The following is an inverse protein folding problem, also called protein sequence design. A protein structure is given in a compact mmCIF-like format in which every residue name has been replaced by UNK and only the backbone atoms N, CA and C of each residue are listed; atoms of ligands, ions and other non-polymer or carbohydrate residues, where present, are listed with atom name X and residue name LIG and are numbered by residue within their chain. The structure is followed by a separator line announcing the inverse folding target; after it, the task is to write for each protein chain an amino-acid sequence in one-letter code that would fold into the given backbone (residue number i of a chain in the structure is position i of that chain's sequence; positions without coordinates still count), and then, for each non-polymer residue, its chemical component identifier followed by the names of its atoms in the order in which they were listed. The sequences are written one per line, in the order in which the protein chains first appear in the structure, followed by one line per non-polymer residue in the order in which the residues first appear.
data_IF_340102249104
#
_entry.id   IF_340102249104
#
_cell.length_a   1.000
_cell.length_b   1.000
_cell.length_c   1.000
_cell.angle_alpha   90.00
_cell.angle_beta   90.00
_cell.angle_gamma   90.00
#
_symmetry.space_group_name_H-M   'P 1'
#
loop_
_entity.id
_entity.type
_entity.pdbx_description
1 polymer ?
#
# COMPACT_ATOMS: atom_id res chain seq x y z
N UNK A 1 -22.02 28.98 24.13
CA UNK A 1 -21.54 27.60 24.38
C UNK A 1 -20.12 27.78 23.11
N UNK A 2 -19.21 27.83 24.14
CA UNK A 2 -17.78 27.50 22.97
C UNK A 2 -18.02 25.62 22.45
N UNK A 3 -17.81 25.92 21.56
CA UNK A 3 -17.34 24.46 20.37
C UNK A 3 -16.31 24.07 20.95
N UNK A 4 -16.60 23.00 22.03
CA UNK A 4 -15.30 22.23 22.21
C UNK A 4 -14.97 21.19 21.09
N UNK A 5 -13.51 21.91 20.52
CA UNK A 5 -13.17 21.04 19.38
C UNK A 5 -12.62 19.64 19.98
N UNK A 6 -13.45 18.70 19.38
CA UNK A 6 -13.10 17.58 20.35
C UNK A 6 -11.91 17.03 19.20
N UNK A 7 -11.08 15.33 19.50
CA UNK A 7 -10.45 15.11 19.17
C UNK A 7 -10.49 14.81 17.43
N UNK A 8 -11.83 14.25 17.12
CA UNK A 8 -12.42 13.90 16.29
C UNK A 8 -12.58 15.17 15.38
N UNK A 9 -13.01 16.50 15.69
CA UNK A 9 -13.13 17.25 14.70
C UNK A 9 -11.51 17.42 14.11
N UNK A 10 -10.99 17.84 15.34
CA UNK A 10 -9.18 17.95 14.39
C UNK A 10 -8.72 17.33 13.35
N UNK A 11 -8.98 15.70 13.86
CA UNK A 11 -8.18 14.72 12.84
C UNK A 11 -8.98 14.61 11.80
N UNK A 12 -10.27 15.32 11.73
CA UNK A 12 -11.17 15.11 10.39
C UNK A 12 -10.74 15.85 9.72
N UNK A 13 -10.45 17.19 10.42
CA UNK A 13 -10.36 18.49 9.41
C UNK A 13 -8.69 18.32 8.51
N UNK A 14 -7.55 17.12 9.54
CA UNK A 14 -6.78 16.85 8.84
C UNK A 14 -6.59 16.29 7.36
N UNK A 15 -7.57 15.15 7.90
CA UNK A 15 -7.97 14.23 7.07
C UNK A 15 -8.78 14.92 5.83
N UNK A 16 -9.53 15.47 5.87
CA UNK A 16 -10.70 16.38 4.66
C UNK A 16 -9.33 17.31 3.99
N UNK A 17 -8.41 18.05 4.78
CA UNK A 17 -7.34 18.99 4.38
C UNK A 17 -6.34 18.04 3.43
N UNK A 18 -6.06 17.32 3.69
CA UNK A 18 -5.29 15.90 2.77
C UNK A 18 -5.62 15.92 1.94
N UNK A 19 -7.39 14.95 1.59
CA UNK A 19 -7.53 14.91 0.17
C UNK A 19 -8.32 16.02 -0.63
N UNK A 20 -8.67 17.36 -0.07
CA UNK A 20 -8.97 18.50 -1.19
C UNK A 20 -7.56 18.61 -1.56
N UNK A 21 -6.28 18.49 -0.69
CA UNK A 21 -5.45 19.33 -1.28
C UNK A 21 -4.75 18.36 -2.22
N UNK A 22 -4.78 16.89 -2.13
CA UNK A 22 -4.56 15.74 -3.12
C UNK A 22 -5.66 16.19 -4.41
N UNK A 23 -6.86 16.30 -4.21
CA UNK A 23 -7.91 16.54 -5.31
C UNK A 23 -7.56 17.66 -6.38
N UNK A 24 -6.82 18.84 -5.57
CA UNK A 24 -6.18 20.34 -6.61
C UNK A 24 -5.12 19.85 -6.87
N UNK A 25 -4.28 19.27 -6.00
CA UNK A 25 -3.26 18.70 -6.87
C UNK A 25 -2.98 17.90 -8.02
N UNK A 26 -3.49 17.09 -8.00
CA UNK A 26 -3.69 16.02 -9.18
C UNK A 26 -5.09 16.06 -10.20
N UNK A 27 -5.79 16.83 -9.78
CA UNK A 27 -7.63 17.08 -10.59
C UNK A 27 -7.94 15.56 -10.34
N UNK A 28 -8.32 14.92 -8.50
CA UNK A 28 -8.51 13.69 -8.87
C UNK A 28 -10.15 14.01 -8.29
N UNK A 29 -10.96 13.52 -8.35
CA UNK A 29 -12.32 13.48 -7.94
C UNK A 29 -12.49 13.21 -6.65
N UNK A 30 -12.66 13.83 -5.36
CA UNK A 30 -13.16 13.18 -3.80
C UNK A 30 -13.65 11.88 -3.68
N UNK A 31 -14.47 11.68 -4.56
CA UNK A 31 -15.14 10.63 -4.64
C UNK A 31 -14.42 9.81 -4.67
N UNK A 32 -13.34 9.11 -6.26
CA UNK A 32 -12.44 8.25 -5.79
C UNK A 32 -11.28 8.49 -5.00
N UNK A 33 -11.17 9.78 -4.23
CA UNK A 33 -10.21 9.36 -2.85
C UNK A 33 -11.02 8.57 -1.71
N UNK A 34 -12.33 8.93 -1.42
CA UNK A 34 -13.23 8.42 -0.52
C UNK A 34 -13.28 6.89 -0.56
N UNK A 35 -13.11 6.40 -2.09
CA UNK A 35 -13.44 5.41 -2.86
C UNK A 35 -11.96 3.90 -2.22
N UNK A 36 -11.02 5.15 -2.56
CA UNK A 36 -9.71 4.55 -2.04
C UNK A 36 -9.17 4.05 -0.65
N UNK A 37 -9.35 5.31 0.02
CA UNK A 37 -9.51 4.90 1.39
C UNK A 37 -10.27 4.24 2.23
N UNK A 38 -11.34 4.11 1.78
CA UNK A 38 -12.93 3.08 1.83
C UNK A 38 -12.32 1.61 1.72
N UNK A 39 -11.48 1.53 0.46
CA UNK A 39 -11.49 -0.23 -0.10
C UNK A 39 -10.17 -0.70 0.75
N UNK A 40 -8.88 0.66 0.80
CA UNK A 40 -7.64 0.34 1.30
C UNK A 40 -7.76 0.30 2.79
N UNK A 41 -8.33 1.19 3.58
CA UNK A 41 -8.29 1.13 4.97
C UNK A 41 -9.39 1.37 5.76
N UNK A 42 -10.89 0.88 5.04
CA UNK A 42 -12.23 0.95 5.71
C UNK A 42 -12.66 2.23 6.04
N UNK A 43 -11.57 3.45 5.92
CA UNK A 43 -12.38 4.66 6.24
C UNK A 43 -13.64 4.75 5.25
N UNK A 44 -14.78 5.50 6.15
CA UNK A 44 -16.50 5.27 5.55
C UNK A 44 -16.44 6.84 4.56
N UNK A 45 -16.74 7.11 3.70
CA UNK A 45 -17.11 7.75 2.78
C UNK A 45 -18.02 9.00 3.80
N UNK A 46 -18.95 8.97 4.89
CA UNK A 46 -19.22 10.12 5.69
C UNK A 46 -18.26 10.56 6.53
N UNK A 47 -17.04 10.40 6.66
CA UNK A 47 -15.43 11.38 7.29
C UNK A 47 -15.63 12.04 6.52
N UNK A 48 -15.54 12.11 5.25
CA UNK A 48 -15.41 12.84 4.33
C UNK A 48 -16.43 14.35 3.57
N UNK A 49 -17.71 13.96 4.32
CA UNK A 49 -18.98 14.27 4.45
C UNK A 49 -20.06 13.77 2.68
N UNK A 50 -19.47 12.66 2.28
CA UNK A 50 -19.87 12.48 1.24
C UNK A 50 -20.68 10.98 1.42
N UNK A 51 -22.24 11.27 0.98
CA UNK A 51 -22.65 9.91 0.99
C UNK A 51 -23.38 9.34 -0.08
N UNK A 52 -21.86 8.11 -0.46
CA UNK A 52 -22.00 7.61 -1.52
C UNK A 52 -22.49 6.41 -1.66
N UNK A 53 -23.44 5.63 -1.70
CA UNK A 53 -23.78 4.42 -1.75
C UNK A 53 -23.00 3.42 -2.11
N UNK A 54 -22.49 2.56 -1.00
CA UNK A 54 -21.29 1.75 -1.34
C UNK A 54 -21.27 0.42 -1.92
N UNK A 55 -21.82 0.56 -3.32
CA UNK A 55 -22.43 -0.52 -3.95
C UNK A 55 -22.22 -0.95 -5.35
N UNK A 56 -21.27 0.02 -5.65
CA UNK A 56 -20.59 0.05 -7.04
C UNK A 56 -18.98 -0.54 -6.88
N UNK A 57 -18.81 -1.00 -5.34
CA UNK A 57 -17.30 -1.73 -5.63
C UNK A 57 -17.07 -2.93 -6.46
N UNK A 58 -16.97 -3.25 -7.55
CA UNK A 58 -16.54 -4.11 -8.83
C UNK A 58 -15.42 -4.74 -7.74
N UNK A 59 -14.90 -5.76 -8.69
CA UNK A 59 -13.50 -6.24 -8.81
C UNK A 59 -13.23 -5.48 -10.43
N UNK A 60 -12.06 -5.39 -10.81
CA UNK A 60 -11.61 -4.93 -11.97
C UNK A 60 -12.01 -6.14 -13.16
N UNK A 61 -13.00 -6.05 -13.98
CA UNK A 61 -13.03 -6.93 -15.41
C UNK A 61 -12.37 -7.26 -15.90
N UNK A 62 -12.34 -8.90 -16.04
CA UNK A 62 -11.49 -9.29 -16.86
C UNK A 62 -11.74 -9.04 -18.40
N UNK A 63 -10.52 -8.70 -19.40
CA UNK A 63 -10.85 -8.56 -20.38
C UNK A 63 -10.21 -9.57 -21.32
N UNK A 64 -10.95 -10.57 -22.03
CA UNK A 64 -11.06 -11.26 -22.52
C UNK A 64 -10.05 -11.75 -24.17
N UNK A 65 -10.01 -10.39 -24.29
CA UNK A 65 -9.19 -10.02 -25.78
C UNK A 65 -7.57 -9.74 -24.96
N UNK A 66 -7.48 -10.03 -23.32
CA UNK A 66 -5.69 -9.79 -23.24
C UNK A 66 -5.91 -11.31 -22.62
N UNK A 67 -4.58 -11.59 -23.54
CA UNK A 67 -3.97 -12.89 -22.31
C UNK A 67 -3.85 -13.05 -21.23
N UNK A 68 -4.40 -13.93 -20.54
CA UNK A 68 -4.27 -14.18 -18.98
C UNK A 68 -2.60 -14.02 -18.70
N UNK A 69 -2.64 -13.95 -17.65
CA UNK A 69 -1.49 -13.61 -16.58
C UNK A 69 -1.18 -15.39 -16.33
N UNK A 70 -0.15 -15.77 -16.46
CA UNK A 70 0.17 -17.46 -16.04
C UNK A 70 1.34 -17.61 -15.34
N UNK A 71 2.00 -16.88 -15.30
CA UNK A 71 3.43 -16.69 -14.45
C UNK A 71 3.69 -15.12 -13.95
N UNK A 72 3.54 -14.80 -12.54
CA UNK A 72 4.14 -13.83 -11.66
C UNK A 72 5.55 -14.06 -10.66
N UNK A 73 6.18 -13.47 -11.80
CA UNK A 73 7.54 -13.26 -10.81
C UNK A 73 7.54 -12.06 -9.97
N UNK A 74 7.90 -12.19 -8.67
CA UNK A 74 8.32 -11.70 -7.42
C UNK A 74 9.72 -10.91 -6.98
N UNK A 75 10.01 -10.05 -7.08
CA UNK A 75 11.58 -10.04 -6.22
C UNK A 75 11.23 -9.26 -5.23
N UNK A 76 11.97 -10.08 -4.00
CA UNK A 76 11.85 -9.45 -2.50
C UNK A 76 11.35 -10.73 -2.15
N UNK A 77 11.38 -11.08 -0.80
CA UNK A 77 10.90 -12.28 0.27
C UNK A 77 10.13 -11.30 1.65
N UNK A 78 9.49 -10.56 1.34
CA UNK A 78 9.32 -9.77 2.55
C UNK A 78 7.34 -10.03 2.51
N UNK A 79 6.77 -9.17 3.75
CA UNK A 79 5.16 -9.74 3.62
C UNK A 79 4.50 -9.03 2.50
N UNK A 80 4.88 -8.37 1.93
CA UNK A 80 4.03 -7.71 0.90
C UNK A 80 4.22 -8.54 -0.07
N UNK A 81 5.09 -8.91 -0.69
CA UNK A 81 5.74 -10.16 -1.72
C UNK A 81 4.93 -11.42 -1.02
N UNK A 82 4.58 -12.26 -0.30
CA UNK A 82 4.33 -13.19 0.31
C UNK A 82 2.59 -13.00 0.23
N UNK A 83 1.91 -11.97 0.47
CA UNK A 83 0.68 -12.12 0.23
C UNK A 83 0.16 -11.58 -0.95
N UNK A 84 1.10 -10.84 -2.11
CA UNK A 84 0.68 -10.94 -3.01
C UNK A 84 1.23 -12.51 -4.16
N UNK A 85 1.79 -12.96 -3.50
CA UNK A 85 2.42 -14.75 -3.93
C UNK A 85 1.08 -15.23 -3.51
N UNK A 86 0.37 -15.12 -2.49
CA UNK A 86 -0.97 -15.91 -2.04
C UNK A 86 -1.97 -15.61 -3.04
N UNK A 87 -2.10 -14.25 -2.72
CA UNK A 87 -3.53 -13.91 -4.14
C UNK A 87 -3.30 -14.18 -5.03
N UNK A 88 -1.93 -14.33 -5.88
CA UNK A 88 -1.68 -15.08 -7.58
C UNK A 88 -1.93 -16.75 -7.52
N UNK A 89 -1.56 -17.41 -6.50
CA UNK A 89 -2.07 -18.73 -6.22
C UNK A 89 -3.38 -19.01 -6.17
N UNK A 90 -4.12 -18.21 -5.21
CA UNK A 90 -5.46 -18.78 -5.20
C UNK A 90 -6.61 -18.26 -6.65
N UNK A 91 -5.59 -16.79 -7.14
CA UNK A 91 -6.15 -16.67 -8.76
C UNK A 91 -5.41 -18.30 -9.96
N UNK A 92 -4.74 -18.96 -9.54
CA UNK A 92 -4.45 -20.19 -10.12
C UNK A 92 -3.24 -19.61 -11.44
N UNK A 93 -1.98 -18.20 -10.70
CA UNK A 93 -1.06 -17.90 -11.26
C UNK A 93 0.27 -18.51 -10.64
N UNK A 94 1.06 -19.35 -11.55
CA UNK A 94 2.84 -19.53 -11.13
C UNK A 94 3.52 -18.68 -10.72
N UNK A 95 4.02 -19.03 -9.34
CA UNK A 95 4.53 -17.46 -8.84
C UNK A 95 5.79 -18.09 -8.97
N UNK A 96 6.83 -16.83 -8.88
CA UNK A 96 8.13 -17.14 -9.07
C UNK A 96 8.97 -15.81 -7.75
N UNK A 97 9.68 -16.55 -6.86
CA UNK A 97 9.95 -15.72 -6.11
C UNK A 97 11.70 -15.37 -5.43
N UNK A 98 12.29 -14.25 -6.68
CA UNK A 98 13.70 -14.13 -5.67
C UNK A 98 13.91 -13.50 -5.11
N UNK A 99 14.81 -13.77 -3.94
CA UNK A 99 15.12 -13.12 -2.88
C UNK A 99 17.09 -13.05 -3.19
N UNK A 100 17.27 -11.82 -2.33
CA UNK A 100 19.18 -11.84 -1.95
C UNK A 100 19.72 -12.73 -2.26
N UNK A 101 19.69 -13.97 -1.61
CA UNK A 101 20.33 -15.09 -0.75
C UNK A 101 18.79 -16.38 -0.60
N UNK A 102 19.66 -17.62 -1.47
CA UNK A 102 19.04 -18.68 -1.35
C UNK A 102 17.72 -19.53 0.14
N UNK A 103 18.66 -18.41 1.02
CA UNK A 103 17.91 -18.80 2.57
C UNK A 103 16.54 -18.10 2.45
N UNK A 104 16.62 -17.04 2.37
CA UNK A 104 15.48 -16.11 1.93
C UNK A 104 14.54 -16.30 1.67
N UNK A 105 14.96 -16.73 0.23
CA UNK A 105 14.36 -17.22 -1.18
C UNK A 105 13.44 -18.68 -0.39
N UNK A 106 13.83 -19.29 0.02
CA UNK A 106 13.25 -20.60 0.44
C UNK A 106 12.01 -20.48 1.61
N UNK A 107 12.99 -19.54 2.74
CA UNK A 107 11.80 -19.43 3.70
C UNK A 107 10.69 -18.40 3.48
N UNK A 108 10.49 -17.87 2.25
CA UNK A 108 9.30 -16.72 1.98
C UNK A 108 8.70 -17.83 0.92
N UNK A 109 8.69 -18.94 0.25
CA UNK A 109 7.63 -20.11 -0.55
C UNK A 109 7.69 -20.83 0.42
N UNK A 110 8.38 -20.79 1.96
CA UNK A 110 7.94 -21.66 2.14
C UNK A 110 6.30 -21.10 3.19
N UNK A 111 6.63 -20.12 3.83
CA UNK A 111 6.07 -19.09 4.40
C UNK A 111 4.76 -18.80 3.47
N UNK A 112 4.55 -18.78 2.50
CA UNK A 112 3.46 -18.83 1.46
C UNK A 112 2.92 -19.82 1.58
N UNK A 113 3.86 -20.94 1.16
CA UNK A 113 2.88 -22.57 1.44
C UNK A 113 2.63 -23.20 2.84
N UNK A 114 2.84 -22.60 3.41
CA UNK A 114 2.33 -22.59 4.74
C UNK A 114 0.94 -22.52 5.02
N UNK A 115 0.69 -21.28 4.31
CA UNK A 115 -1.10 -20.87 4.64
C UNK A 115 -1.74 -21.74 2.96
N UNK A 116 -1.44 -22.62 1.92
CA UNK A 116 -1.82 -22.61 1.04
C UNK A 116 -1.50 -24.04 0.24
N UNK A 117 -0.99 -24.86 1.27
CA UNK A 117 -0.39 -26.38 1.41
C UNK A 117 -0.62 -26.72 -0.48
N UNK A 118 -2.06 -26.94 -0.91
CA UNK A 118 -2.23 -27.48 -2.11
C UNK A 118 -1.53 -27.07 -3.59
N UNK A 119 -1.41 -25.62 -3.24
CA UNK A 119 -0.57 -24.89 -4.59
C UNK A 119 0.72 -24.89 -4.45
N UNK A 120 1.38 -25.86 -3.41
CA UNK A 120 2.93 -25.80 -2.68
C UNK A 120 3.80 -25.63 -4.27
N UNK A 121 3.16 -26.64 -5.86
CA UNK A 121 4.04 -27.26 -6.74
C UNK A 121 3.42 -25.83 -7.60
N UNK A 122 3.27 -25.01 -7.23
CA UNK A 122 2.98 -23.76 -8.31
C UNK A 122 3.60 -22.92 -7.89
N UNK A 123 4.52 -23.00 -6.47
CA UNK A 123 5.86 -21.82 -6.65
C UNK A 123 7.54 -22.46 -6.47
N UNK A 124 8.26 -22.04 -7.24
CA UNK A 124 9.35 -21.74 -7.11
C UNK A 124 9.93 -20.58 -6.43
N UNK A 125 11.34 -20.77 -5.98
CA UNK A 125 12.23 -19.97 -5.54
C UNK A 125 13.60 -19.54 -5.94
N UNK A 126 14.13 -18.74 -5.92
CA UNK A 126 15.85 -19.05 -6.37
C UNK A 126 16.37 -17.18 -5.45
N UNK A 127 17.65 -17.72 -5.82
CA UNK A 127 18.54 -16.14 -5.71
C UNK A 127 18.83 -15.84 -7.35
N UNK A 128 18.59 -16.21 -8.13
CA UNK A 128 19.05 -16.11 -9.20
C UNK A 128 18.10 -15.24 -10.19
N UNK A 129 17.93 -13.62 -10.31
CA UNK A 129 17.14 -13.16 -11.38
C UNK A 129 16.70 -13.75 -12.47
N UNK A 130 17.68 -14.28 -13.26
CA UNK A 130 17.39 -15.19 -14.50
C UNK A 130 16.30 -16.18 -14.15
N UNK A 131 15.86 -17.17 -13.20
CA UNK A 131 15.07 -17.86 -13.03
C UNK A 131 13.58 -16.85 -13.12
N UNK A 132 13.52 -15.36 -13.14
CA UNK A 132 12.47 -14.99 -13.73
C UNK A 132 12.19 -14.40 -15.07
N UNK A 133 12.91 -15.18 -16.10
CA UNK A 133 12.90 -14.94 -17.35
C UNK A 133 11.74 -15.73 -17.73
N UNK A 134 11.01 -14.97 -18.72
CA UNK A 134 9.66 -15.61 -19.12
C UNK A 134 8.63 -15.82 -18.33
N UNK A 135 8.47 -15.01 -17.49
CA UNK A 135 7.31 -14.64 -16.41
C UNK A 135 6.62 -13.44 -17.19
N UNK A 136 5.17 -13.48 -17.17
CA UNK A 136 4.27 -12.44 -18.05
C UNK A 136 4.50 -11.04 -16.69
N UNK A 137 4.39 -10.98 -15.79
CA UNK A 137 4.65 -9.67 -15.22
C UNK A 137 5.79 -9.85 -13.47
N UNK A 138 6.23 -8.97 -13.53
CA UNK A 138 7.39 -9.13 -12.94
C UNK A 138 7.34 -7.84 -11.74
N UNK A 139 6.75 -8.23 -10.53
CA UNK A 139 6.92 -7.45 -9.48
C UNK A 139 7.91 -6.92 -8.73
N UNK A 140 8.35 -5.41 -8.52
CA UNK A 140 9.62 -4.95 -7.27
C UNK A 140 8.79 -5.16 -5.76
N UNK A 141 9.06 -5.85 -4.93
CA UNK A 141 8.91 -5.57 -3.21
C UNK A 141 10.26 -5.82 -2.38
N UNK A 142 10.97 -5.20 -2.79
CA UNK A 142 12.16 -4.71 -1.84
C UNK A 142 12.08 -3.68 -1.29
N UNK A 143 13.50 -3.58 -0.32
CA UNK A 143 13.08 -2.00 0.79
C UNK A 143 13.12 -1.06 -0.31
N UNK A 144 12.33 0.22 0.74
CA UNK A 144 12.06 0.89 -0.09
C UNK A 144 13.44 2.36 0.05
N UNK A 145 14.37 2.06 -0.77
CA UNK A 145 15.44 2.61 -1.12
C UNK A 145 15.27 2.66 -2.55
N UNK A 146 15.68 4.04 -3.37
CA UNK A 146 15.40 4.80 -4.57
C UNK A 146 16.55 3.67 -5.13
N UNK A 147 17.99 4.03 -5.03
CA UNK A 147 18.98 3.22 -5.63
C UNK A 147 19.06 1.77 -5.30
N UNK A 148 18.44 1.07 -4.84
CA UNK A 148 18.16 -0.44 -4.56
C UNK A 148 17.68 -0.70 -5.67
N UNK A 149 16.13 -0.01 -5.42
CA UNK A 149 15.19 -0.42 -6.48
C UNK A 149 15.59 -0.15 -8.07
N UNK A 150 15.98 1.29 -8.22
CA UNK A 150 16.69 1.24 -9.30
C UNK A 150 17.69 0.81 -10.31
N UNK A 151 18.54 -0.18 -9.50
CA UNK A 151 19.30 -1.37 -9.71
C UNK A 151 18.54 -2.32 -9.77
N UNK A 152 17.90 -2.51 -9.01
CA UNK A 152 17.18 -3.79 -9.18
C UNK A 152 16.15 -3.91 -10.46
N UNK A 153 15.51 -2.94 -10.75
CA UNK A 153 15.15 -3.30 -12.02
C UNK A 153 15.34 -2.82 -13.41
N UNK A 154 16.83 -2.49 -13.17
CA UNK A 154 17.65 -2.19 -14.68
C UNK A 154 18.54 -3.56 -15.02
N UNK A 155 18.81 -4.37 -13.62
CA UNK A 155 19.00 -5.79 -13.50
C UNK A 155 18.25 -6.36 -14.85
N UNK A 156 16.59 -6.30 -14.02
CA UNK A 156 15.56 -7.52 -14.69
C UNK A 156 15.56 -6.73 -15.81
N UNK A 157 15.18 -5.15 -16.31
CA UNK A 157 15.03 -5.00 -17.72
C UNK A 157 15.77 -5.95 -19.03
N UNK A 158 17.03 -6.00 -18.36
CA UNK A 158 17.68 -6.69 -18.76
C UNK A 158 17.64 -8.23 -19.82
N UNK A 159 16.94 -8.96 -18.61
CA UNK A 159 16.75 -10.40 -18.72
C UNK A 159 14.98 -10.32 -19.35
N UNK A 160 14.09 -9.13 -18.96
CA UNK A 160 12.48 -9.85 -18.91
C UNK A 160 12.54 -9.26 -20.70
N UNK A 161 11.62 -10.22 -21.49
CA UNK A 161 11.33 -9.74 -22.85
C UNK A 161 10.84 -8.54 -23.09
N UNK A 162 10.43 -8.00 -24.59
CA UNK A 162 10.13 -6.47 -24.07
C UNK A 162 8.45 -6.42 -23.84
N UNK A 163 7.81 -7.93 -23.76
CA UNK A 163 6.54 -8.09 -23.54
C UNK A 163 5.20 -8.25 -21.68
N UNK A 164 6.94 -8.36 -21.47
CA UNK A 164 6.71 -8.69 -20.06
C UNK A 164 6.68 -7.11 -19.20
N UNK A 165 5.53 -7.28 -18.27
CA UNK A 165 5.44 -5.96 -17.82
C UNK A 165 6.01 -6.12 -16.51
N UNK A 166 6.90 -4.98 -16.08
CA UNK A 166 7.63 -4.48 -15.30
C UNK A 166 6.60 -3.44 -14.01
N UNK A 167 6.68 -3.86 -12.63
CA UNK A 167 5.83 -3.15 -11.91
C UNK A 167 6.89 -3.20 -10.70
N UNK A 168 6.60 -2.34 -9.86
CA UNK A 168 6.84 -2.02 -8.02
C UNK A 168 5.74 -1.48 -7.74
N UNK A 169 5.84 -2.35 -6.00
CA UNK A 169 4.85 -2.00 -5.41
C UNK A 169 5.30 -0.95 -4.05
N UNK A 170 6.54 -0.27 -4.50
CA UNK A 170 6.57 1.19 -3.94
C UNK A 170 5.55 1.64 -3.17
N UNK A 171 5.91 2.12 -1.93
CA UNK A 171 4.29 3.15 -1.26
C UNK A 171 4.85 4.22 -1.59
N UNK A 172 6.09 5.01 -1.61
CA UNK A 172 6.68 6.42 -1.26
C UNK A 172 7.38 6.89 -1.85
N UNK A 173 7.80 6.40 -3.24
CA UNK A 173 8.78 6.94 -4.49
C UNK A 173 7.72 7.08 -5.20
N UNK A 174 8.11 7.61 -6.50
CA UNK A 174 7.61 8.37 -7.64
C UNK A 174 7.87 6.82 -8.35
N UNK A 175 7.05 6.76 -9.59
CA UNK A 175 7.40 5.46 -10.38
C UNK A 175 8.26 5.80 -11.71
N UNK A 176 8.32 7.67 -11.90
CA UNK A 176 9.02 8.12 -12.78
C UNK A 176 10.61 8.00 -11.79
N UNK A 177 10.81 8.32 -10.76
CA UNK A 177 12.00 8.18 -10.37
C UNK A 177 12.90 7.21 -10.37
N UNK A 178 11.79 5.70 -9.81
CA UNK A 178 12.73 4.84 -10.14
C UNK A 178 12.61 4.51 -11.77
N UNK A 179 12.17 4.69 -12.32
CA UNK A 179 11.76 4.60 -13.91
C UNK A 179 13.11 5.01 -14.63
N UNK A 180 13.45 6.02 -13.98
CA UNK A 180 15.04 7.03 -14.61
C UNK A 180 15.98 6.52 -15.10
N UNK A 181 16.18 4.83 -14.25
CA UNK A 181 17.46 4.06 -14.43
C UNK A 181 17.29 2.96 -15.53
N UNK A 182 15.73 2.64 -15.94
CA UNK A 182 15.78 1.86 -17.07
C UNK A 182 16.21 2.32 -18.65
N UNK A 183 16.51 1.66 -19.51
CA UNK A 183 16.95 2.11 -20.92
C UNK A 183 15.65 2.47 -21.38
N UNK A 184 14.44 1.76 -20.68
CA UNK A 184 12.75 2.16 -21.61
C UNK A 184 12.15 2.53 -20.02
N UNK A 185 12.26 3.84 -19.69
CA UNK A 185 11.50 4.11 -18.74
C UNK A 185 9.68 4.01 -18.26
N UNK A 186 9.56 4.30 -19.90
CA UNK A 186 7.93 3.93 -19.64
C UNK A 186 7.09 2.63 -19.58
N UNK A 187 8.02 1.96 -19.80
CA UNK A 187 7.72 -0.06 -19.01
C UNK A 187 7.38 -0.48 -17.70
N UNK A 188 7.96 0.44 -16.56
CA UNK A 188 7.93 0.42 -15.41
C UNK A 188 6.19 1.03 -14.90
N UNK A 189 5.24 0.03 -14.65
CA UNK A 189 4.05 0.36 -13.56
C UNK A 189 4.24 0.50 -12.39
N UNK A 190 3.68 1.73 -11.70
CA UNK A 190 3.06 1.38 -10.16
C UNK A 190 1.94 0.61 -10.32
N UNK A 191 2.40 -0.27 -8.95
CA UNK A 191 1.02 -1.15 -8.74
C UNK A 191 0.97 -1.40 -7.29
N UNK A 192 0.85 -0.73 -6.92
CA UNK A 192 0.38 -0.30 -5.27
C UNK A 192 -0.56 -1.25 -4.78
N UNK A 193 0.07 -2.46 -3.74
CA UNK A 193 -0.90 -3.03 -3.06
C UNK A 193 -0.99 -3.17 -1.82
N UNK A 194 -2.05 -3.27 -0.77
CA UNK A 194 -2.16 -3.13 0.73
C UNK A 194 -1.73 -4.50 1.41
N UNK A 195 -1.24 -4.13 2.70
CA UNK A 195 -1.11 -5.30 3.12
C UNK A 195 -2.38 -5.29 4.14
N UNK A 196 -2.52 -6.79 4.47
CA UNK A 196 -2.73 -7.79 4.09
C UNK A 196 -2.88 -8.20 2.32
N UNK A 197 -1.88 -7.95 1.20
CA UNK A 197 -2.13 -8.25 0.09
C UNK A 197 -2.98 -9.13 -0.65
N UNK A 198 -3.18 -10.27 0.04
CA UNK A 198 -4.15 -11.43 -0.40
C UNK A 198 -5.71 -11.34 0.22
N UNK A 199 -5.96 -10.36 0.92
CA UNK A 199 -7.39 -9.86 1.67
C UNK A 199 -7.29 -8.36 1.06
N UNK A 200 -6.46 -7.34 1.16
CA UNK A 200 -7.05 -6.09 0.82
C UNK A 200 -7.00 -6.12 -0.75
N UNK A 201 -8.67 -5.10 -0.55
CA UNK A 201 -9.16 -5.54 -2.44
C UNK A 201 -8.48 -4.43 -3.01
N UNK A 202 -8.26 -3.51 -2.57
CA UNK A 202 -7.28 -2.39 -3.35
C UNK A 202 -6.30 -2.49 -3.96
N UNK A 203 -5.85 -1.68 -5.16
CA UNK A 203 -4.89 -1.96 -5.80
C UNK A 203 -4.97 -0.39 -6.51
N UNK A 204 -3.82 0.82 -6.45
CA UNK A 204 -3.36 1.44 -6.98
C UNK A 204 -2.71 1.49 -7.81
N UNK A 205 -2.78 1.88 -9.16
CA UNK A 205 -2.38 1.64 -10.43
C UNK A 205 -1.49 3.18 -11.09
N UNK A 206 -0.37 3.48 -10.82
CA UNK A 206 0.26 4.66 -11.38
C UNK A 206 0.96 3.91 -12.95
N UNK A 207 0.03 4.26 -13.92
CA UNK A 207 0.09 3.85 -15.28
C UNK A 207 0.84 4.43 -16.19
N UNK A 208 1.23 6.24 -15.58
CA UNK A 208 2.45 6.80 -15.90
C UNK A 208 2.41 6.93 -17.71
N UNK A 209 3.73 6.32 -17.88
CA UNK A 209 3.40 6.55 -19.89
C UNK A 209 3.56 4.75 -20.70
N UNK A 210 3.20 3.87 -20.10
CA UNK A 210 3.06 2.56 -19.99
C UNK A 210 2.33 2.24 -21.47
N UNK A 211 3.11 1.59 -22.05
CA UNK A 211 2.80 0.91 -23.60
C UNK A 211 1.37 0.47 -23.31
N UNK A 212 -0.22 0.65 -23.98
CA UNK A 212 -1.16 0.04 -23.55
C UNK A 212 -1.07 -0.84 -23.88
N UNK A 213 -0.43 -2.03 -24.12
CA UNK A 213 -0.19 -3.65 -24.05
C UNK A 213 -0.17 -3.85 -22.63
N UNK A 214 1.10 -3.20 -22.15
CA UNK A 214 1.11 -3.24 -20.81
C UNK A 214 -0.10 -3.13 -19.87
N UNK A 215 -0.58 -1.99 -19.82
CA UNK A 215 -1.64 -1.47 -19.00
C UNK A 215 -2.39 -2.55 -18.98
N UNK A 216 -2.83 -3.27 -19.97
CA UNK A 216 -4.19 -3.57 -20.34
C UNK A 216 -3.66 -5.11 -19.76
N UNK A 217 -2.13 -5.60 -19.79
CA UNK A 217 -1.99 -6.59 -19.06
C UNK A 217 -1.89 -6.44 -17.63
N UNK A 218 -1.35 -5.35 -17.17
CA UNK A 218 -1.49 -5.07 -15.67
C UNK A 218 -2.93 -4.88 -15.03
N UNK A 219 -3.81 -4.55 -16.11
CA UNK A 219 -5.41 -4.29 -15.37
C UNK A 219 -5.94 -5.93 -15.60
N UNK A 220 -5.37 -6.89 -16.08
CA UNK A 220 -5.78 -8.13 -16.51
C UNK A 220 -5.39 -9.05 -15.16
N UNK A 221 -4.18 -8.81 -14.91
CA UNK A 221 -3.81 -9.35 -13.43
C UNK A 221 -4.55 -9.14 -12.44
N UNK A 222 -4.84 -7.28 -12.05
CA UNK A 222 -5.85 -7.29 -10.95
C UNK A 222 -7.38 -7.40 -10.67
N UNK A 223 -7.47 -7.66 -12.24
CA UNK A 223 -8.97 -8.72 -12.32
C UNK A 223 -8.66 -9.96 -11.97
N UNK A 224 -7.85 -10.77 -12.50
CA UNK A 224 -7.39 -12.21 -12.22
C UNK A 224 -7.57 -12.26 -10.47
N UNK A 225 -6.95 -11.37 -10.11
CA UNK A 225 -6.58 -11.37 -8.31
C UNK A 225 -7.79 -11.06 -7.78
N UNK A 226 -9.11 -10.63 -8.51
CA UNK A 226 -10.43 -10.17 -7.62
C UNK A 226 -10.20 -8.75 -7.16
N UNK A 227 -9.52 -8.18 -7.42
CA UNK A 227 -8.91 -6.61 -7.03
C UNK A 227 -10.10 -5.47 -7.78
N UNK A 228 -10.15 -4.41 -6.70
CA UNK A 228 -10.73 -3.36 -7.18
C UNK A 228 -8.91 -2.27 -7.46
N UNK A 229 -9.88 -1.77 -8.80
CA UNK A 229 -8.46 -0.81 -9.00
C UNK A 229 -8.59 0.74 -9.10
N UNK A 230 -8.00 1.12 -8.76
CA UNK A 230 -7.67 2.77 -8.71
C UNK A 230 -6.85 2.95 -9.55
N UNK A 231 -6.90 4.11 -10.53
CA UNK A 231 -5.85 4.37 -11.48
C UNK A 231 -5.29 6.02 -10.48
N UNK A 232 -3.84 6.01 -10.70
CA UNK A 232 -3.46 6.79 -9.58
C UNK A 232 -2.53 7.64 -10.35
N UNK A 233 -2.38 9.29 -10.09
CA UNK A 233 -1.24 9.49 -10.98
C UNK A 233 0.51 9.07 -10.12
N UNK A 234 1.24 9.16 -10.85
CA UNK A 234 2.78 9.41 -10.26
C UNK A 234 3.13 10.52 -9.93
N UNK A 235 2.59 10.47 -8.51
CA UNK A 235 3.10 11.18 -7.34
C UNK A 235 3.59 10.50 -5.91
N UNK A 236 4.47 10.91 -5.09
CA UNK A 236 5.04 10.53 -3.93
C UNK A 236 3.66 10.29 -3.28
N UNK A 237 3.68 8.58 -2.55
CA UNK A 237 2.34 7.93 -1.85
C UNK A 237 1.11 8.21 -1.90
N UNK A 238 0.84 8.36 -3.72
CA UNK A 238 -0.27 8.06 -4.07
C UNK A 238 -1.77 8.66 -3.55
N UNK A 239 -2.58 8.07 -3.57
CA UNK A 239 -3.72 8.41 -3.09
C UNK A 239 -4.31 8.18 -1.39
N UNK A 240 -3.75 7.19 -0.80
CA UNK A 240 -3.98 6.64 0.00
C UNK A 240 -3.02 6.75 1.50
N UNK A 241 -1.56 6.42 0.55
CA UNK A 241 -1.06 7.71 1.49
C UNK A 241 -0.42 9.02 2.13
N UNK A 242 -1.31 9.67 1.11
CA UNK A 242 -1.23 11.13 1.31
C UNK A 242 -2.59 11.65 1.69
N UNK A 243 -3.31 10.66 1.99
CA UNK A 243 -4.34 11.17 3.01
C UNK A 243 -4.36 10.05 4.37
N UNK A 244 -4.06 9.51 4.30
CA UNK A 244 -3.91 8.33 5.76
C UNK A 244 -3.14 8.44 6.57
N UNK A 245 -1.65 8.56 6.08
CA UNK A 245 -0.56 8.87 6.59
C UNK A 245 -0.55 10.41 7.60
N UNK A 246 -1.05 11.46 7.25
CA UNK A 246 -0.89 12.81 7.60
C UNK A 246 -1.91 12.81 8.84
N UNK A 247 -3.25 11.96 8.60
CA UNK A 247 -4.15 11.36 9.81
C UNK A 247 -3.41 10.95 10.72
N UNK A 248 -2.99 9.91 10.77
CA UNK A 248 -2.13 9.05 11.52
C UNK A 248 -1.45 9.53 12.44
N UNK A 249 -0.38 10.70 11.48
CA UNK A 249 0.43 11.33 12.08
C UNK A 249 -0.56 12.46 13.39
N UNK A 250 -1.37 13.00 12.67
CA UNK A 250 -1.81 13.93 13.59
C UNK A 250 -2.24 13.50 14.75
N UNK A 251 -2.84 12.08 14.87
CA UNK A 251 -3.01 11.44 16.55
C UNK A 251 -1.62 11.64 17.62
N UNK A 252 -0.57 11.24 16.80
CA UNK A 252 0.53 11.65 17.57
C UNK A 252 0.80 13.02 17.76
N UNK A 253 0.90 14.06 16.64
CA UNK A 253 0.54 15.68 17.40
C UNK A 253 -0.65 16.01 18.25
N UNK A 254 -1.54 15.25 18.49
CA UNK A 254 -2.64 15.19 20.19
C UNK A 254 -1.95 14.74 20.66
N UNK A 255 -0.75 13.99 20.99
CA UNK A 255 -0.46 13.09 21.80
C UNK A 255 0.71 14.29 22.70
N UNK A 256 1.36 15.23 21.69
CA UNK A 256 2.38 15.85 21.96
C UNK A 256 1.46 16.98 23.02
N UNK A 257 0.25 17.11 22.57
CA UNK A 257 -0.26 18.18 23.50
C UNK A 257 -0.81 17.71 24.66
N UNK A 258 -0.80 16.56 24.76
CA UNK A 258 -1.27 15.48 26.11
C UNK A 258 -2.17 14.76 25.64
N UNK A 259 -2.58 14.67 24.61
CA UNK A 259 -4.36 14.06 24.86
C UNK A 259 -3.62 12.46 24.98
N UNK A 260 -4.72 11.59 25.57
CA UNK A 260 -4.42 9.76 25.75
C UNK A 260 -5.04 9.53 24.26
N UNK A 261 -3.90 8.43 23.75
CA UNK A 261 -4.28 7.58 22.27
C UNK A 261 -5.72 7.09 22.58
N UNK A 262 -6.21 6.72 24.06
CA UNK A 262 -7.52 5.62 23.59
C UNK A 262 -8.48 6.81 23.52
N UNK A 263 -8.66 7.76 23.98
CA UNK A 263 -9.76 8.79 24.26
C UNK A 263 -9.51 9.45 22.69
N UNK A 264 -8.65 9.73 22.18
CA UNK A 264 -8.22 10.09 20.56
C UNK A 264 -9.75 9.02 19.39
N UNK A 265 -9.06 7.45 19.88
CA UNK A 265 -9.60 6.32 19.57
C UNK A 265 -11.36 6.52 19.83
N UNK A 266 -11.64 6.62 21.34
CA UNK A 266 -12.92 6.17 21.31
C UNK A 266 -13.72 7.51 21.09
N UNK A 267 -13.18 8.81 20.57
CA UNK A 267 -14.18 9.86 20.19
C UNK A 267 -14.21 9.21 18.81
N UNK A 268 -13.12 9.28 17.80
CA UNK A 268 -13.30 8.76 16.43
C UNK A 268 -14.49 7.54 16.52
N UNK A 269 -14.25 6.77 17.16
CA UNK A 269 -15.34 5.33 17.32
C UNK A 269 -16.18 5.57 17.13
N UNK A 270 -16.51 6.32 18.58
CA UNK A 270 -17.88 7.14 18.75
C UNK A 270 -18.85 7.86 17.65
N UNK A 271 -18.29 8.45 17.46
CA UNK A 271 -18.42 9.73 16.01
C UNK A 271 -18.85 9.27 15.09
N UNK A 272 -17.73 8.56 14.22
CA UNK A 272 -17.81 7.88 12.89
C UNK A 272 -18.36 6.49 12.63
N UNK A 273 -18.54 5.85 14.12
CA UNK A 273 -18.86 4.05 14.39
C UNK A 273 -17.79 2.77 13.08
N UNK A 274 -16.91 3.43 13.14
CA UNK A 274 -15.31 2.58 12.77
C UNK A 274 -15.04 1.53 13.88
N UNK A 275 -14.78 0.38 13.08
CA UNK A 275 -14.15 -0.68 14.03
C UNK A 275 -12.73 -0.17 14.90
N UNK A 276 -12.35 0.06 13.91
CA UNK A 276 -10.84 0.15 14.32
C UNK A 276 -10.57 1.63 14.63
N UNK A 277 -10.17 2.23 15.86
CA UNK A 277 -9.88 3.82 15.66
C UNK A 277 -8.53 4.16 15.33
N UNK A 278 -8.12 5.16 15.43
CA UNK A 278 -6.93 5.40 13.95
C UNK A 278 -5.70 5.05 15.01
N UNK A 279 -5.06 5.68 16.01
CA UNK A 279 -3.77 4.93 17.13
C UNK A 279 -4.25 3.31 17.38
N UNK A 280 -5.02 2.65 16.94
CA UNK A 280 -5.15 1.21 16.77
C UNK A 280 -4.90 0.78 15.43
N UNK A 281 -5.21 1.72 14.55
CA UNK A 281 -4.88 1.40 12.89
C UNK A 281 -3.20 1.98 13.07
N UNK A 282 -2.59 2.75 13.18
CA UNK A 282 -1.32 3.09 13.23
C UNK A 282 -0.45 1.72 14.14
N UNK A 283 -0.77 1.25 15.23
CA UNK A 283 -0.28 0.26 15.83
C UNK A 283 -0.28 -1.29 15.09
N UNK A 284 -1.12 -1.22 14.23
CA UNK A 284 -1.76 -2.51 13.03
C UNK A 284 -0.38 -2.08 12.07
N UNK A 285 -0.83 -0.73 11.95
CA UNK A 285 0.23 -0.87 10.10
C UNK A 285 1.70 -1.12 10.60
N UNK A 286 2.24 -0.53 12.16
CA UNK A 286 3.30 -0.10 12.40
C UNK A 286 3.81 1.09 12.50
N UNK A 287 4.08 1.76 14.28
CA UNK A 287 4.65 2.79 13.98
C UNK A 287 5.63 3.07 13.31
N UNK A 288 6.68 2.33 13.25
CA UNK A 288 7.72 3.17 12.29
C UNK A 288 7.72 2.99 10.47
N UNK A 289 6.97 2.40 10.15
CA UNK A 289 5.98 2.10 8.99
C UNK A 289 5.66 3.10 8.67
N UNK A 290 4.91 3.90 9.37
CA UNK A 290 4.14 5.30 9.39
C UNK A 290 4.93 6.56 9.37
N UNK A 291 5.81 6.34 10.46
CA UNK A 291 7.12 7.23 10.79
C UNK A 291 7.50 7.34 9.57
N UNK A 292 7.72 6.43 8.85
CA UNK A 292 8.96 5.90 7.51
C UNK A 292 8.31 6.52 6.45
N UNK A 293 6.93 6.27 6.39
CA UNK A 293 5.46 6.62 5.07
C UNK A 293 5.50 8.84 5.48
N UNK A 294 5.58 9.02 6.56
CA UNK A 294 5.18 10.69 6.88
C UNK A 294 6.78 10.83 6.49
N UNK A 295 7.77 10.54 6.84
CA UNK A 295 9.23 11.44 6.71
C UNK A 295 9.73 11.11 4.94
N UNK A 296 9.13 10.87 4.24
CA UNK A 296 9.02 10.29 2.62
C UNK A 296 7.88 11.09 2.63
N UNK A 297 7.21 11.65 2.95
CA UNK A 297 6.01 12.49 2.22
C UNK A 297 6.53 14.25 2.77
N UNK A 298 7.14 14.06 3.62
CA UNK A 298 7.79 15.06 3.79
C UNK A 298 8.91 15.63 3.25
N UNK A 299 10.08 14.94 2.88
CA UNK A 299 10.86 14.70 2.26
C UNK A 299 10.65 15.27 1.01
N UNK A 300 10.08 14.96 0.33
CA UNK A 300 9.59 14.84 -0.92
C UNK A 300 8.55 15.94 -1.56
N UNK A 301 7.98 16.18 -0.50
CA UNK A 301 6.65 17.21 -0.95
C UNK A 301 7.23 18.49 -0.40
N UNK A 302 8.24 18.20 0.75
CA UNK A 302 8.27 19.40 1.40
C UNK A 302 7.50 20.71 2.33
N UNK A 303 6.25 20.16 2.35
CA UNK A 303 4.85 20.55 3.23
C UNK A 303 5.45 20.49 4.81
N UNK A 304 5.58 21.98 5.39
CA UNK A 304 5.45 21.88 6.74
C UNK A 304 4.82 21.24 7.19
N UNK A 305 3.09 20.82 7.28
CA UNK A 305 2.32 19.89 7.74
C UNK A 305 2.52 18.59 7.85
N UNK A 306 3.56 17.97 7.20
CA UNK A 306 4.52 16.65 6.86
C UNK A 306 5.01 16.43 7.25
N UNK A 307 5.26 17.03 9.03
CA UNK A 307 6.43 16.97 9.94
C UNK A 307 5.90 15.95 10.35
N UNK A 308 6.74 15.13 10.90
CA UNK A 308 6.78 13.81 11.23
C UNK A 308 6.33 14.45 12.90
N UNK A 309 5.32 13.73 13.68
CA UNK A 309 4.90 13.99 15.16
C UNK A 309 6.18 13.63 16.08
N UNK A 310 6.24 14.54 17.04
CA UNK A 310 7.54 13.92 17.94
C UNK A 310 7.11 12.64 18.89
N UNK A 311 6.14 12.77 19.33
CA UNK A 311 5.25 11.52 19.88
C UNK A 311 5.37 10.36 18.81
N UNK A 312 5.62 10.48 17.94
CA UNK A 312 5.54 9.16 17.09
C UNK A 312 7.28 8.73 16.93
N UNK A 313 7.91 9.85 16.53
CA UNK A 313 9.24 9.52 16.41
C UNK A 313 9.80 8.82 17.56
N UNK A 314 9.27 9.47 18.63
CA UNK A 314 9.67 8.93 20.21
C UNK A 314 9.44 7.64 20.85
N UNK A 315 8.25 7.46 19.99
CA UNK A 315 7.78 5.80 20.08
C UNK A 315 8.48 4.91 19.45
N UNK A 316 8.68 5.23 18.34
CA UNK A 316 9.39 3.89 17.28
C UNK A 316 11.29 4.09 17.77
N UNK A 317 11.26 5.03 18.42
CA UNK A 317 12.82 5.36 19.35
C UNK A 317 12.95 4.32 19.97
N UNK A 318 12.18 4.25 21.35
CA UNK A 318 11.53 3.07 21.93
C UNK A 318 10.99 1.74 21.74
N UNK A 319 11.25 1.40 20.50
CA UNK A 319 10.59 0.31 19.93
C UNK A 319 9.05 -0.53 20.17
N UNK A 320 8.55 0.53 20.06
CA UNK A 320 6.79 0.60 19.98
C UNK A 320 6.24 0.69 19.35
N UNK A 321 6.48 -0.05 18.45
CA UNK A 321 5.73 -0.11 17.18
C UNK A 321 4.33 -0.94 16.82
N UNK A 322 3.36 -1.61 17.84
CA UNK A 322 2.31 -1.66 17.61
C UNK A 322 2.21 -3.61 17.72
N UNK A 323 1.80 -3.74 16.95
CA UNK A 323 1.53 -5.39 16.71
C UNK A 323 2.69 -6.15 16.56
N UNK A 324 3.25 -5.53 15.64
CA UNK A 324 4.74 -6.76 15.76
C UNK A 324 6.04 -6.66 17.19
N UNK A 325 5.65 -5.81 17.78
CA UNK A 325 6.35 -6.02 18.78
C UNK A 325 5.78 -6.05 20.17
N UNK A 326 4.72 -6.81 20.58
CA UNK A 326 3.54 -6.87 21.37
C UNK A 326 2.76 -5.75 21.92
N UNK A 327 3.60 -4.50 21.62
CA UNK A 327 2.85 -3.23 22.35
C UNK A 327 1.87 -2.53 21.36
N UNK A 328 0.88 -3.30 21.73
CA UNK A 328 -0.57 -3.01 20.83
C UNK A 328 -0.73 -1.56 21.67
N UNK A 329 -1.54 -0.26 21.12
CA UNK A 329 -1.59 0.73 21.61
C UNK A 329 -3.12 0.34 22.54
N UNK A 330 -3.12 0.89 23.90
CA UNK A 330 -3.91 0.58 24.83
C UNK A 330 -5.77 1.31 24.21
N UNK A 331 -6.43 0.06 23.56
CA UNK A 331 -7.65 1.03 22.70
C UNK A 331 -8.63 -0.43 22.62
N UNK A 332 -8.47 -1.37 24.18
CA UNK A 332 -10.03 -2.09 24.06
C UNK A 332 -10.78 -1.25 24.93
N UNK A 333 -12.17 -1.63 24.14
CA UNK A 333 -13.33 -1.37 24.79
C UNK A 333 -13.64 -2.63 25.00
N UNK A 334 -13.66 -3.57 26.04
CA UNK A 334 -14.10 -4.62 26.14
C UNK A 334 -15.14 -4.95 25.62
N UNK A 335 -15.95 -6.04 24.82
CA UNK A 335 -17.16 -6.18 24.22
C UNK A 335 -18.43 -5.84 25.84
N UNK A 336 -19.31 -5.11 25.29
CA UNK A 336 -20.51 -4.82 26.24
C UNK A 336 -20.51 -3.41 26.47
N UNK A 337 -19.93 -2.08 25.64
CA UNK A 337 -20.96 -1.15 25.36
C UNK A 337 -21.30 -0.57 24.51
#
# INVERSE_FOLDING_TARGET
MSETNTYADQLIETLTAAADHLHDEVDLPLSVIADAMHLGCGIPHSVFGLDIPTTDYRPEPSDPDVPAVRTLGLIGAGTMSQGIARAALQAGIDVRIVARDPERAVEARDAVTAEIHEQAAHVDSSSDIEALAGADVIIEAISEDLASKQRMLADIERIAPEDTVLATTTSSLAISDIASALAEPRRLVGLHFFNPADRNRLVEVASGAAPPDHLARTRQLVAQLGKCLVDVPDAPGFIVNRVLIPYLNAVFDLVDQGAPLREIDLDIRRRYRVPVGPARLAGIIGADVVLAIQSSLHQRLGRPELQPARALQAMVDRGVLGSKTGHMFPTAMTDGD
#
